data_IF_291220895321
#
_entry.id   IF_291220895321
#
_cell.length_a   1.000
_cell.length_b   1.000
_cell.length_c   1.000
_cell.angle_alpha   90.00
_cell.angle_beta   90.00
_cell.angle_gamma   90.00
#
_symmetry.space_group_name_H-M   'P 1'
#
loop_
_entity.id
_entity.type
_entity.pdbx_description
1 polymer ?
#
# COMPACT_ATOMS: atom_id res chain seq x y z
N UNK A 1 -18.08 -16.53 -9.61
CA UNK A 1 -18.43 -17.45 -11.04
C UNK A 1 -18.48 -16.55 -12.15
N UNK A 2 -17.24 -16.53 -12.73
CA UNK A 2 -16.90 -15.79 -13.97
C UNK A 2 -15.04 -15.55 -13.58
N UNK A 3 -13.94 -16.92 -13.45
CA UNK A 3 -12.72 -16.03 -14.26
C UNK A 3 -12.67 -17.02 -15.63
N UNK A 4 -13.00 -16.19 -16.23
CA UNK A 4 -12.61 -16.78 -17.75
C UNK A 4 -10.87 -17.37 -17.74
N UNK A 5 -10.94 -18.78 -17.52
CA UNK A 5 -9.65 -19.31 -17.16
C UNK A 5 -8.92 -19.56 -19.00
N UNK A 6 -8.17 -18.33 -19.14
CA UNK A 6 -7.19 -18.18 -19.99
C UNK A 6 -6.31 -19.24 -20.16
N UNK A 7 -6.16 -19.99 -19.87
CA UNK A 7 -5.34 -21.31 -20.09
C UNK A 7 -5.66 -21.31 -21.64
N UNK A 8 -3.91 -20.58 -21.86
CA UNK A 8 -3.39 -21.31 -22.93
C UNK A 8 -1.87 -21.37 -22.95
N UNK A 9 -2.29 -22.67 -22.24
CA UNK A 9 -0.58 -23.68 -21.96
C UNK A 9 -0.62 -24.19 -23.55
N UNK A 10 0.03 -23.38 -24.30
CA UNK A 10 0.88 -23.80 -25.50
C UNK A 10 1.85 -24.76 -25.15
N UNK A 11 2.00 -26.15 -25.00
CA UNK A 11 2.92 -27.03 -24.95
C UNK A 11 3.37 -27.02 -26.79
N UNK A 12 4.66 -26.38 -26.55
CA UNK A 12 5.26 -27.04 -28.01
C UNK A 12 6.87 -26.68 -27.41
N UNK A 13 6.83 -28.63 -27.47
CA UNK A 13 8.29 -28.88 -26.93
C UNK A 13 9.53 -28.56 -27.84
N UNK A 14 10.67 -27.84 -27.11
CA UNK A 14 11.48 -27.68 -27.69
C UNK A 14 12.91 -26.93 -26.52
N UNK A 15 13.91 -27.25 -26.59
CA UNK A 15 14.89 -27.00 -25.80
C UNK A 15 15.24 -27.15 -24.55
N UNK A 16 15.70 -28.38 -23.93
CA UNK A 16 16.12 -28.57 -22.62
C UNK A 16 17.70 -27.14 -22.81
N UNK A 17 18.09 -26.42 -21.85
CA UNK A 17 19.30 -25.79 -21.18
C UNK A 17 18.56 -24.37 -20.47
N UNK A 18 17.03 -24.35 -19.75
CA UNK A 18 16.84 -22.81 -19.05
C UNK A 18 15.87 -22.63 -18.34
N UNK A 19 16.62 -23.72 -16.95
CA UNK A 19 15.68 -24.24 -15.32
C UNK A 19 16.27 -23.76 -14.53
N UNK A 20 17.07 -22.28 -14.19
CA UNK A 20 17.47 -22.14 -12.63
C UNK A 20 17.26 -20.37 -12.80
N UNK A 21 16.51 -19.83 -13.27
CA UNK A 21 16.82 -18.05 -12.96
C UNK A 21 15.02 -18.04 -12.77
N UNK A 22 14.56 -18.09 -12.03
CA UNK A 22 12.95 -17.34 -11.32
C UNK A 22 12.55 -17.01 -9.82
N UNK A 23 13.56 -16.98 -9.24
CA UNK A 23 13.72 -16.55 -7.58
C UNK A 23 13.85 -15.31 -7.08
N UNK A 24 14.03 -14.56 -8.44
CA UNK A 24 14.45 -12.69 -7.57
C UNK A 24 13.03 -11.99 -7.79
N UNK A 25 11.52 -12.20 -7.01
CA UNK A 25 10.68 -11.23 -7.18
C UNK A 25 11.23 -10.54 -5.79
N UNK A 26 11.17 -8.94 -6.28
CA UNK A 26 11.59 -8.26 -5.24
C UNK A 26 10.36 -7.61 -4.13
N UNK A 27 10.36 -7.96 -3.12
CA UNK A 27 9.91 -7.27 -2.03
C UNK A 27 9.96 -6.20 -1.71
N UNK A 28 10.37 -5.51 -2.80
CA UNK A 28 10.32 -4.04 -2.42
C UNK A 28 8.83 -3.13 -1.70
N UNK A 29 8.94 -2.63 -0.31
CA UNK A 29 7.83 -2.11 0.13
C UNK A 29 7.71 -0.93 -0.40
N UNK A 30 6.67 -1.01 -1.62
CA UNK A 30 6.52 0.13 -2.24
C UNK A 30 5.66 0.54 -1.66
N UNK A 31 5.99 2.20 -1.34
CA UNK A 31 5.40 2.99 -1.00
C UNK A 31 4.24 3.31 -2.07
N UNK A 32 2.84 2.66 -1.99
CA UNK A 32 2.28 2.57 -2.81
C UNK A 32 1.66 4.07 -3.12
N UNK A 33 1.23 4.47 -4.42
CA UNK A 33 0.33 5.48 -4.88
C UNK A 33 -0.61 6.17 -3.67
N UNK A 34 -1.24 5.12 -2.66
CA UNK A 34 -2.31 5.27 -1.51
C UNK A 34 -1.23 6.29 -0.68
N UNK A 35 0.14 6.15 -0.23
CA UNK A 35 0.94 6.41 0.92
C UNK A 35 0.90 7.89 0.19
N UNK A 36 1.80 8.19 -0.99
CA UNK A 36 1.78 9.39 -1.67
C UNK A 36 0.24 10.33 -1.17
N UNK A 37 -0.39 9.96 -1.61
CA UNK A 37 -1.87 10.91 -1.73
C UNK A 37 -1.98 10.43 -0.09
N UNK A 38 -1.87 10.11 0.74
CA UNK A 38 -2.01 10.51 2.71
C UNK A 38 -1.71 11.35 2.72
N UNK A 39 0.21 11.43 2.66
CA UNK A 39 1.08 12.29 2.71
C UNK A 39 0.65 13.64 1.82
N UNK A 40 0.41 13.73 0.71
CA UNK A 40 -0.23 15.09 0.23
C UNK A 40 -1.34 15.56 0.82
N UNK A 41 -2.35 14.54 1.36
CA UNK A 41 -3.75 15.54 2.15
C UNK A 41 -3.21 15.49 3.51
N UNK A 42 -2.17 15.11 4.16
CA UNK A 42 -2.05 15.31 5.63
C UNK A 42 -1.35 15.62 5.91
N UNK A 43 -0.57 16.53 4.78
CA UNK A 43 0.82 17.42 5.36
C UNK A 43 0.51 19.01 6.28
N UNK A 44 -0.37 19.67 5.27
CA UNK A 44 -0.52 20.94 6.71
C UNK A 44 -1.57 20.43 7.90
N UNK A 45 -2.08 19.38 8.09
CA UNK A 45 -2.50 18.67 8.90
C UNK A 45 -1.64 18.45 10.31
N UNK A 46 -0.45 17.56 9.45
CA UNK A 46 0.52 17.08 10.52
C UNK A 46 1.30 18.42 10.95
N UNK A 47 1.59 19.72 9.89
CA UNK A 47 2.58 20.77 10.23
C UNK A 47 1.31 21.56 11.58
N UNK A 48 0.55 21.36 11.30
CA UNK A 48 -0.62 22.00 12.31
C UNK A 48 -0.75 21.61 13.66
N UNK A 49 -0.77 19.89 13.70
CA UNK A 49 -1.50 19.37 14.49
C UNK A 49 -0.54 18.34 15.33
N UNK A 50 0.68 18.07 14.77
CA UNK A 50 1.49 16.62 15.05
C UNK A 50 3.03 17.44 14.56
N UNK A 51 3.71 18.70 14.84
CA UNK A 51 4.48 18.95 13.69
C UNK A 51 5.73 18.71 15.57
N UNK A 52 7.19 18.34 15.09
CA UNK A 52 8.14 17.81 15.69
C UNK A 52 7.94 16.30 16.52
N UNK A 53 7.28 15.67 15.43
CA UNK A 53 6.95 14.40 15.71
C UNK A 53 7.98 13.48 14.00
N UNK A 54 8.34 12.17 14.16
CA UNK A 54 9.00 11.90 13.08
C UNK A 54 8.12 11.48 11.87
N UNK A 55 8.16 11.90 10.80
CA UNK A 55 7.10 11.67 9.49
C UNK A 55 7.32 10.12 9.65
N UNK A 56 5.67 9.78 9.36
CA UNK A 56 5.43 8.29 8.93
C UNK A 56 5.61 7.26 10.32
N UNK A 57 5.99 7.90 11.29
CA UNK A 57 6.41 7.00 12.63
C UNK A 57 5.04 6.70 12.95
N UNK A 58 5.11 5.87 14.19
CA UNK A 58 4.11 5.25 15.45
C UNK A 58 3.44 6.84 16.05
N UNK A 59 4.32 7.46 16.73
CA UNK A 59 3.68 8.84 17.24
C UNK A 59 3.09 9.78 16.12
N UNK A 60 3.03 9.93 14.79
CA UNK A 60 2.37 10.81 14.03
C UNK A 60 1.15 9.79 14.18
N UNK A 61 0.80 8.66 13.94
CA UNK A 61 -0.41 7.92 14.04
C UNK A 61 -0.93 8.22 15.03
N UNK A 62 -0.60 8.01 16.34
CA UNK A 62 -1.10 8.55 17.45
C UNK A 62 -1.88 10.04 17.67
N UNK A 63 -1.00 10.91 17.43
CA UNK A 63 -1.52 11.86 17.02
C UNK A 63 -2.19 12.60 16.46
N UNK A 64 -2.47 11.74 14.80
CA UNK A 64 -3.53 12.30 14.03
C UNK A 64 -5.04 11.18 14.76
N UNK A 65 -4.45 9.97 15.06
CA UNK A 65 -5.91 9.30 16.16
C UNK A 65 -6.61 10.28 17.06
N UNK A 66 -5.58 10.57 17.43
CA UNK A 66 -5.94 12.16 19.01
C UNK A 66 -7.43 13.16 18.32
N UNK A 67 -6.47 13.73 17.45
CA UNK A 67 -6.64 14.88 16.80
C UNK A 67 -7.76 14.57 15.80
N UNK A 68 -8.49 13.72 15.28
CA UNK A 68 -9.12 13.04 14.87
C UNK A 68 -10.22 13.99 13.96
N UNK A 69 -11.19 14.36 15.09
CA UNK A 69 -11.94 15.83 14.96
C UNK A 69 -11.65 17.32 14.51
N UNK A 70 -10.24 17.04 14.59
CA UNK A 70 -9.61 18.70 14.19
C UNK A 70 -9.13 18.46 12.89
N UNK A 71 -8.87 17.52 12.09
CA UNK A 71 -8.58 16.88 11.02
C UNK A 71 -9.01 17.50 9.78
N UNK A 72 -8.34 17.79 8.41
CA UNK A 72 -9.07 18.52 7.49
C UNK A 72 -10.28 17.17 6.94
N UNK A 73 -11.33 17.52 6.37
CA UNK A 73 -11.90 16.34 5.50
C UNK A 73 -11.22 15.78 4.45
N UNK A 74 -10.10 16.24 3.80
CA UNK A 74 -9.54 15.77 3.09
C UNK A 74 -8.36 14.79 3.60
N UNK A 75 -7.86 15.11 4.59
CA UNK A 75 -6.52 14.05 5.36
C UNK A 75 -7.55 12.99 6.37
N UNK A 76 -9.04 13.28 6.60
CA UNK A 76 -9.66 11.99 7.32
C UNK A 76 -9.98 11.05 6.01
N UNK A 77 -10.59 11.74 4.96
CA UNK A 77 -10.93 10.35 4.15
C UNK A 77 -9.69 9.18 3.53
N UNK A 78 -8.10 10.65 3.32
CA UNK A 78 -6.80 9.71 2.81
C UNK A 78 -6.61 9.00 3.88
N UNK A 79 -6.76 9.22 4.70
CA UNK A 79 -6.39 8.31 5.92
C UNK A 79 -7.52 6.51 6.28
N UNK A 80 -8.50 6.81 5.99
CA UNK A 80 -9.93 5.90 5.73
C UNK A 80 -8.93 5.23 4.82
N UNK A 81 -8.73 5.70 3.60
CA UNK A 81 -8.64 4.82 2.10
C UNK A 81 -7.50 4.52 2.10
N UNK A 82 -6.16 4.85 2.92
CA UNK A 82 -4.91 4.46 2.69
C UNK A 82 -5.17 2.92 4.39
N UNK A 83 -6.25 3.45 4.63
CA UNK A 83 -6.16 1.97 5.70
C UNK A 83 -6.93 0.74 5.41
N UNK A 84 -8.27 1.20 4.42
CA UNK A 84 -8.43 0.00 3.46
C UNK A 84 -7.63 -0.41 2.68
N UNK A 85 -6.68 0.40 1.64
CA UNK A 85 -5.68 -0.35 1.05
C UNK A 85 -4.62 -0.96 1.69
N UNK A 86 -4.30 -0.73 2.87
CA UNK A 86 -3.30 -1.84 3.54
C UNK A 86 -4.41 -2.93 3.97
N UNK A 87 -5.34 -3.05 4.59
CA UNK A 87 -6.38 -4.01 4.78
C UNK A 87 -6.05 -5.25 3.54
N UNK A 88 -6.76 -4.66 2.19
CA UNK A 88 -6.86 -5.57 0.70
C UNK A 88 -4.92 -6.35 0.57
N UNK A 89 -4.60 -5.32 0.81
CA UNK A 89 -2.93 -5.44 0.58
C UNK A 89 -2.43 -6.68 1.19
N UNK A 90 -2.47 -6.74 2.60
CA UNK A 90 -3.04 -7.94 3.58
C UNK A 90 -3.51 -9.32 3.28
N UNK A 91 -4.70 -9.12 2.45
CA UNK A 91 -5.27 -9.99 2.04
C UNK A 91 -4.90 -10.86 1.02
N UNK A 92 -4.36 -10.33 -0.04
CA UNK A 92 -3.28 -10.38 -1.07
C UNK A 92 -1.86 -11.76 -0.80
N UNK A 93 -1.27 -11.60 0.50
CA UNK A 93 -0.28 -12.21 0.77
C UNK A 93 -0.27 -13.27 1.18
N UNK A 94 -1.51 -13.81 1.73
CA UNK A 94 -1.88 -15.34 2.65
C UNK A 94 -2.27 -15.81 1.14
N UNK A 95 -2.35 -15.90 -0.13
CA UNK A 95 -2.33 -16.75 -1.33
C UNK A 95 -1.15 -17.67 -1.88
#
# INVERSE_FOLDING_TARGET
MNRRFTTRAGLALASALTLTLALLQPSAAQEGPEMEAMKANCGGDYLRLCAGMKPGGPEVKACFKRNRPNLSPACSQAIATYERSRGRSSDDADE
#
